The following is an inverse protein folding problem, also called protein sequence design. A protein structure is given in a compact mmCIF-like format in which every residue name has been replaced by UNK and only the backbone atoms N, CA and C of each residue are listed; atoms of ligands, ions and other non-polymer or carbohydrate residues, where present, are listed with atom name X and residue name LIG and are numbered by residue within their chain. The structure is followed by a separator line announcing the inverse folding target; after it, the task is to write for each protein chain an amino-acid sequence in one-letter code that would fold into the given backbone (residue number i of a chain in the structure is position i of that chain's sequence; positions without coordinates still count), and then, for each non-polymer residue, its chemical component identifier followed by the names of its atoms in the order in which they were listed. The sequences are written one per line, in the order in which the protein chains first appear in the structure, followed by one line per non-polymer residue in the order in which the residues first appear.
data_IF_183777217200
#
_entry.id   IF_183777217200
#
_cell.length_a   1.000
_cell.length_b   1.000
_cell.length_c   1.000
_cell.angle_alpha   90.00
_cell.angle_beta   90.00
_cell.angle_gamma   90.00
#
_symmetry.space_group_name_H-M   'P 1'
#
loop_
_entity.id
_entity.type
_entity.pdbx_description
1 polymer ?
#
# COMPACT_ATOMS: atom_id res chain seq x y z
N UNK A 1 29.99 -1.50 21.78
CA UNK A 1 29.34 -0.48 21.43
C UNK A 1 29.00 -0.33 19.73
N UNK A 2 30.06 -1.16 19.12
CA UNK A 2 29.31 -1.39 17.52
C UNK A 2 28.25 -2.10 17.45
N UNK A 3 27.65 -2.56 18.70
CA UNK A 3 26.51 -3.23 18.15
C UNK A 3 24.95 -2.97 18.28
N UNK A 4 25.06 -1.33 18.86
CA UNK A 4 24.49 -0.52 18.71
C UNK A 4 23.91 -0.47 17.46
N UNK A 5 24.91 0.04 16.78
CA UNK A 5 24.90 0.65 15.01
C UNK A 5 23.80 -0.97 14.23
N UNK A 6 24.35 -1.79 14.68
CA UNK A 6 23.57 -2.89 14.05
C UNK A 6 22.35 -3.08 14.09
N UNK A 7 22.02 -3.20 15.41
CA UNK A 7 20.31 -2.46 15.57
C UNK A 7 19.74 -1.63 15.18
N UNK A 8 20.42 -0.45 14.97
CA UNK A 8 19.88 0.57 14.29
C UNK A 8 19.58 -0.10 12.90
N UNK A 9 20.12 -0.84 12.43
CA UNK A 9 20.34 -1.30 11.02
C UNK A 9 19.07 -1.76 10.69
N UNK A 10 18.84 -3.28 11.62
CA UNK A 10 18.02 -3.93 11.25
C UNK A 10 16.32 -3.39 12.04
N UNK A 11 16.39 -1.97 12.41
CA UNK A 11 14.91 -1.41 12.40
C UNK A 11 14.66 -0.88 11.78
N UNK A 12 16.14 0.00 10.70
CA UNK A 12 15.52 0.56 9.31
C UNK A 12 15.25 -0.27 8.95
N UNK A 13 15.61 -1.44 8.31
CA UNK A 13 15.31 -2.37 7.05
C UNK A 13 13.52 -2.85 7.54
N UNK A 14 12.84 -2.75 9.15
CA UNK A 14 11.94 -2.90 8.78
C UNK A 14 10.44 -1.81 8.64
N UNK A 15 11.08 -0.70 8.26
CA UNK A 15 10.46 0.82 8.30
C UNK A 15 9.71 0.28 7.55
N UNK A 16 9.38 -0.06 6.24
CA UNK A 16 9.12 -0.40 4.82
C UNK A 16 9.34 0.54 4.04
N UNK A 17 8.81 0.68 2.74
CA UNK A 17 9.13 1.57 1.89
C UNK A 17 8.33 2.34 1.33
N UNK A 18 8.82 3.66 0.91
CA UNK A 18 8.11 5.11 -0.27
C UNK A 18 7.80 4.65 -1.08
N UNK A 19 6.17 5.22 -0.79
CA UNK A 19 5.59 5.07 -2.53
C UNK A 19 6.07 5.23 -3.72
N UNK A 20 6.98 6.05 -3.92
CA UNK A 20 7.34 6.44 -5.27
C UNK A 20 8.62 5.23 -5.10
N UNK A 21 9.31 4.77 -4.46
CA UNK A 21 10.36 3.97 -4.58
C UNK A 21 9.88 2.97 -4.88
N UNK A 22 8.60 2.46 -4.66
CA UNK A 22 8.14 0.69 -5.34
C UNK A 22 7.47 1.55 -6.61
N UNK A 23 6.67 1.97 -7.14
CA UNK A 23 6.42 2.77 -8.26
C UNK A 23 7.35 3.04 -9.39
N UNK A 24 8.93 3.46 -8.57
CA UNK A 24 9.67 3.55 -9.75
C UNK A 24 10.07 2.13 -10.25
N UNK A 25 10.03 0.94 -9.57
CA UNK A 25 10.74 -0.31 -9.95
C UNK A 25 9.90 -0.91 -9.42
N UNK A 26 8.66 -1.48 -10.23
CA UNK A 26 7.95 -2.07 -9.66
C UNK A 26 8.47 -3.46 -9.51
N UNK A 27 9.26 -4.03 -10.58
CA UNK A 27 9.39 -5.42 -10.86
C UNK A 27 10.53 -6.34 -10.20
N UNK A 28 10.84 -5.41 -8.97
CA UNK A 28 11.99 -5.60 -7.96
C UNK A 28 10.81 -5.93 -6.61
N UNK A 29 10.17 -5.90 -7.14
CA UNK A 29 9.11 -5.66 -5.95
C UNK A 29 7.70 -7.06 -5.71
N UNK A 30 8.10 -7.62 -7.33
CA UNK A 30 6.90 -8.02 -7.70
C UNK A 30 6.81 -9.96 -6.99
N UNK A 31 6.38 -10.13 -6.45
CA UNK A 31 6.45 -11.89 -5.55
C UNK A 31 6.70 -11.32 -4.58
N UNK A 32 7.01 -10.05 -3.89
CA UNK A 32 7.82 -9.89 -2.51
C UNK A 32 6.31 -9.33 -1.72
N UNK A 33 6.28 -9.45 -0.53
CA UNK A 33 5.19 -8.95 0.55
C UNK A 33 6.33 -7.95 0.90
N UNK A 34 5.42 -5.97 1.06
CA UNK A 34 6.04 -5.29 1.35
C UNK A 34 5.09 -4.76 2.14
N UNK A 35 5.85 -3.86 2.89
CA UNK A 35 5.13 -2.63 4.12
C UNK A 35 5.35 -1.42 3.26
N UNK A 36 4.09 -0.56 2.94
CA UNK A 36 4.36 0.57 2.83
C UNK A 36 2.84 1.55 3.95
N UNK A 37 3.40 3.08 4.27
CA UNK A 37 2.33 3.43 4.91
C UNK A 37 2.37 4.83 4.53
N UNK A 38 0.97 5.62 4.57
CA UNK A 38 0.90 6.64 4.00
C UNK A 38 -1.03 7.01 4.72
N UNK A 39 -0.95 8.49 4.16
CA UNK A 39 -2.58 8.61 4.51
C UNK A 39 -3.84 8.29 3.72
N UNK A 40 -4.95 7.98 3.92
CA UNK A 40 -5.82 7.54 2.99
C UNK A 40 -6.33 9.01 2.76
N UNK A 41 -6.15 8.79 2.14
CA UNK A 41 -7.30 9.90 0.46
C UNK A 41 -8.20 9.67 -0.31
N UNK A 42 -8.46 8.47 -0.55
CA UNK A 42 -9.55 8.11 -1.15
C UNK A 42 -9.99 6.41 -0.48
N UNK A 43 -11.46 6.17 -0.47
CA UNK A 43 -11.67 4.85 0.01
C UNK A 43 -13.18 4.88 -0.58
N UNK A 44 -13.09 3.32 -1.11
CA UNK A 44 -14.35 2.94 -1.63
C UNK A 44 -14.61 1.50 -1.41
N UNK A 45 -16.07 0.93 -0.70
CA UNK A 45 -16.03 0.13 -0.48
C UNK A 45 -17.50 -0.52 -1.32
N UNK A 46 -17.44 -1.98 -1.54
CA UNK A 46 -18.97 -2.56 -1.83
C UNK A 46 -18.55 -3.73 -1.54
N UNK A 47 -19.74 -4.37 -1.16
CA UNK A 47 -20.12 -5.36 -0.91
C UNK A 47 -18.72 -6.36 0.25
N UNK A 48 -18.40 -5.68 0.79
CA UNK A 48 -16.96 -6.52 2.01
C UNK A 48 -15.81 -5.80 1.39
N UNK A 49 -15.79 -5.38 0.24
CA UNK A 49 -14.52 -5.95 -0.72
C UNK A 49 -14.02 -4.49 -0.84
N UNK A 50 -13.24 -3.67 -0.84
CA UNK A 50 -12.60 -2.14 -1.40
C UNK A 50 -11.34 -1.45 -1.82
N UNK A 51 -11.44 -1.08 -2.12
CA UNK A 51 -10.22 0.14 -2.53
C UNK A 51 -9.97 1.12 -2.07
N UNK A 52 -8.86 1.84 -1.08
CA UNK A 52 -8.49 2.62 -1.07
C UNK A 52 -7.31 3.32 -1.16
N UNK A 53 -6.72 4.71 -1.45
CA UNK A 53 -5.66 5.14 -2.02
C UNK A 53 -5.10 5.85 -0.74
N UNK A 54 -3.66 5.48 -0.96
CA UNK A 54 -2.77 5.97 0.31
C UNK A 54 -1.97 6.82 -0.36
N UNK A 55 -1.27 7.87 0.17
CA UNK A 55 -0.14 9.16 0.09
C UNK A 55 0.76 9.24 0.87
N UNK A 56 1.74 9.15 0.40
CA UNK A 56 3.11 9.35 1.44
C UNK A 56 3.72 10.99 0.81
N UNK A 57 4.71 11.65 1.03
CA UNK A 57 5.48 12.48 0.62
C UNK A 57 6.08 12.04 -1.20
N UNK A 58 5.74 10.94 -1.50
CA UNK A 58 6.76 11.16 -2.47
C UNK A 58 5.41 10.33 -3.24
N UNK A 59 4.75 9.75 -3.03
CA UNK A 59 3.51 9.34 -4.33
C UNK A 59 2.26 9.05 -3.36
N UNK A 60 1.58 8.20 -4.41
CA UNK A 60 0.43 7.61 -4.29
C UNK A 60 0.30 6.71 -4.52
N UNK A 61 -0.81 5.22 -3.91
CA UNK A 61 -0.53 3.87 -4.29
C UNK A 61 -2.31 3.51 -3.83
N UNK A 62 -2.81 2.60 -4.82
CA UNK A 62 -4.06 1.94 -4.49
C UNK A 62 -3.76 0.56 -4.02
N UNK A 63 -5.08 0.34 -2.86
CA UNK A 63 -4.68 -0.66 -2.41
C UNK A 63 -5.94 -1.41 -2.46
N UNK A 64 -5.82 -2.86 -2.65
CA UNK A 64 -7.37 -3.56 -2.73
C UNK A 64 -7.12 -4.47 -1.15
N UNK A 65 -8.50 -4.22 -0.50
CA UNK A 65 -8.65 -5.08 0.52
C UNK A 65 -9.44 -5.49 0.52
N UNK A 66 -10.35 -6.79 0.80
CA UNK A 66 -10.98 -7.87 1.23
C UNK A 66 -11.16 -7.70 2.72
N UNK A 67 -10.33 -6.90 3.54
CA UNK A 67 -11.07 -6.63 5.09
C UNK A 67 -11.41 -5.28 5.22
N UNK A 68 -12.28 -4.92 4.45
CA UNK A 68 -12.86 -3.71 4.77
C UNK A 68 -11.50 -2.62 4.38
N UNK A 69 -12.11 -0.72 4.20
CA UNK A 69 -11.02 0.07 4.20
C UNK A 69 -10.87 0.93 5.25
N UNK A 70 -10.03 1.69 5.71
CA UNK A 70 -10.00 2.76 6.89
C UNK A 70 -10.45 3.97 5.62
N UNK A 71 -10.50 4.48 7.15
CA UNK A 71 -11.34 6.34 6.80
C UNK A 71 -9.81 6.90 6.14
N UNK A 72 -11.00 7.82 5.18
CA UNK A 72 -10.48 8.91 4.68
C UNK A 72 -9.27 9.70 5.82
N UNK A 73 -8.46 9.95 5.67
CA UNK A 73 -7.43 10.80 6.77
C UNK A 73 -7.13 10.19 8.10
N UNK A 74 -7.13 8.75 7.55
CA UNK A 74 -6.42 8.13 8.87
C UNK A 74 -5.45 7.15 8.30
N UNK A 75 -3.75 7.50 8.95
CA UNK A 75 -2.56 7.51 8.45
C UNK A 75 -2.50 5.51 8.74
N UNK A 76 -1.97 4.87 7.96
CA UNK A 76 -2.02 3.77 7.70
C UNK A 76 -0.57 3.23 7.29
N UNK A 77 -0.55 1.78 8.02
CA UNK A 77 0.65 0.77 7.48
C UNK A 77 -0.11 -0.26 7.08
N UNK A 78 0.38 -0.69 5.04
CA UNK A 78 -0.21 -1.39 4.48
C UNK A 78 0.86 -2.42 4.29
N UNK A 79 0.78 -4.17 4.78
CA UNK A 79 1.25 -4.50 4.36
C UNK A 79 0.96 -5.87 2.75
N UNK A 80 1.71 -5.88 1.64
CA UNK A 80 0.92 -6.70 0.48
C UNK A 80 2.03 -6.49 -0.10
N UNK A 81 1.05 -7.29 -1.42
CA UNK A 81 2.29 -7.06 -2.69
C UNK A 81 2.03 -6.46 -4.10
N UNK A 82 3.13 -6.05 -4.74
CA UNK A 82 2.33 -5.05 -5.51
C UNK A 82 1.83 -5.94 -7.01
N UNK A 83 1.00 -5.34 -7.78
CA UNK A 83 0.24 -6.35 -8.89
C UNK A 83 0.32 -5.45 -10.08
N UNK A 84 0.10 -5.72 -11.28
CA UNK A 84 -0.23 -5.06 -12.19
C UNK A 84 -1.41 -5.83 -13.28
N UNK A 85 -2.28 -4.67 -13.50
CA UNK A 85 -3.40 -5.23 -14.29
C UNK A 85 -4.17 -5.97 -13.31
N UNK A 86 -4.43 -5.99 -12.17
CA UNK A 86 -5.52 -6.48 -11.27
C UNK A 86 -6.66 -6.63 -11.19
N UNK A 87 -7.73 -7.36 -11.42
CA UNK A 87 -9.42 -7.18 -12.04
C UNK A 87 -10.03 -6.81 -10.92
N UNK A 88 -10.18 -5.17 -10.35
CA UNK A 88 -10.81 -4.90 -9.38
C UNK A 88 -12.43 -4.97 -9.66
N UNK A 89 -13.06 -5.47 -10.85
CA UNK A 89 -14.48 -5.35 -11.14
C UNK A 89 -14.61 -3.67 -11.00
N UNK A 90 -16.06 -3.70 -10.43
CA UNK A 90 -16.70 -2.10 -10.42
C UNK A 90 -16.09 -1.57 -9.35
N UNK A 91 -14.61 -2.23 -8.50
CA UNK A 91 -14.31 -0.92 -7.64
C UNK A 91 -13.38 -0.15 -8.64
N UNK A 92 -12.84 -0.63 -9.82
CA UNK A 92 -11.74 -0.14 -10.73
C UNK A 92 -12.45 1.19 -11.72
N UNK A 93 -13.89 1.51 -11.53
CA UNK A 93 -14.50 2.76 -12.42
C UNK A 93 -14.69 3.40 -11.07
N UNK A 94 -14.59 3.72 -9.98
CA UNK A 94 -14.50 4.14 -8.35
C UNK A 94 -13.20 5.43 -8.77
N UNK A 95 -11.97 3.65 -8.99
CA UNK A 95 -10.76 4.21 -8.32
C UNK A 95 -10.19 4.87 -9.78
N UNK A 96 -10.88 4.75 -10.99
CA UNK A 96 -10.91 5.37 -11.98
C UNK A 96 -8.99 4.68 -12.52
N UNK A 97 -8.72 4.09 -12.79
CA UNK A 97 -7.44 3.31 -12.74
C UNK A 97 -7.65 2.80 -14.50
N UNK A 98 -6.24 3.16 -14.79
CA UNK A 98 -5.74 2.98 -16.25
C UNK A 98 -6.01 1.23 -16.17
N UNK A 99 -5.67 0.94 -17.71
CA UNK A 99 -5.35 -0.88 -17.74
C UNK A 99 -3.81 -0.91 -17.41
N UNK A 100 -3.53 -1.74 -16.58
CA UNK A 100 -2.46 -2.23 -15.89
C UNK A 100 -1.56 -1.46 -14.80
N UNK A 101 -2.71 -0.71 -14.10
CA UNK A 101 -2.18 0.41 -13.04
C UNK A 101 -1.72 -0.47 -12.01
N UNK A 102 -0.74 -0.01 -11.42
CA UNK A 102 -0.06 -0.72 -10.53
C UNK A 102 -1.17 -0.93 -9.01
N UNK A 103 -1.17 -1.85 -8.39
CA UNK A 103 -2.05 -2.13 -7.33
C UNK A 103 -1.59 -2.80 -5.99
N UNK A 104 -1.23 -2.51 -4.55
CA UNK A 104 -1.15 -3.28 -4.11
C UNK A 104 -2.42 -3.97 -3.58
N UNK A 105 -2.07 -5.52 -3.36
CA UNK A 105 -3.18 -6.48 -2.88
C UNK A 105 -2.54 -6.59 -0.92
N UNK A 106 -3.81 -5.95 -0.19
CA UNK A 106 -3.38 -5.99 1.01
C UNK A 106 -3.59 -7.34 1.65
N UNK A 107 -2.90 -7.89 2.21
CA UNK A 107 -2.91 -8.94 3.52
C UNK A 107 -3.27 -8.45 5.00
N UNK A 108 -2.00 -7.19 5.31
CA UNK A 108 -3.20 -6.80 6.38
C UNK A 108 -2.94 -4.89 6.46
N UNK A 109 -3.49 -4.62 7.36
CA UNK A 109 -3.57 -3.23 7.67
C UNK A 109 -3.61 -2.28 8.69
N UNK A 110 -3.04 -1.75 9.47
CA UNK A 110 -3.17 -1.19 10.59
C UNK A 110 -3.59 0.78 10.86
N UNK A 111 -4.62 0.88 10.79
CA UNK A 111 -4.98 2.24 11.04
C UNK A 111 -4.92 3.22 12.03
N UNK A 112 -4.56 4.34 11.78
CA UNK A 112 -4.74 5.45 13.28
C UNK A 112 -4.95 6.64 13.04
N UNK A 113 -5.60 6.69 13.91
CA UNK A 113 -6.72 8.24 13.67
C UNK A 113 -6.21 9.09 14.56
#
# INVERSE_FOLDING_TARGET
MLIVASAAVGVAGCAGKSINHVLADPSRYRNREIKVSGNVVNAYSVAGRGVYQIEDRTGRLWVASDRGVPHRGARVSVTGTIREGFNLGPLADFARLPDGALIMIEREHKARY
#
